data_IF_535793137999
#
_entry.id   IF_535793137999
#
_cell.length_a   1.000
_cell.length_b   1.000
_cell.length_c   1.000
_cell.angle_alpha   90.00
_cell.angle_beta   90.00
_cell.angle_gamma   90.00
#
_symmetry.space_group_name_H-M   'P 1'
#
loop_
_entity.id
_entity.type
_entity.pdbx_description
1 polymer ?
#
# COMPACT_ATOMS: atom_id res chain seq x y z
N UNK A 1 9.53 -15.86 -4.55
CA UNK A 1 9.33 -15.09 -3.11
C UNK A 1 10.09 -14.84 -2.97
N UNK A 2 10.93 -13.20 -2.75
CA UNK A 2 12.43 -12.59 -1.93
C UNK A 2 11.78 -11.92 -0.71
N UNK A 3 12.75 -12.53 0.08
CA UNK A 3 12.79 -11.79 1.54
C UNK A 3 13.98 -10.85 1.54
N UNK A 4 13.45 -9.70 1.75
CA UNK A 4 14.62 -8.62 2.12
C UNK A 4 14.75 -8.08 4.01
N UNK A 5 16.03 -7.71 4.10
CA UNK A 5 15.78 -7.58 5.25
C UNK A 5 16.37 -5.19 5.35
N UNK A 6 15.97 -4.67 5.87
CA UNK A 6 16.76 -3.64 6.07
C UNK A 6 17.44 -3.43 6.73
N UNK A 7 18.33 -2.34 6.31
CA UNK A 7 19.30 -1.92 7.07
C UNK A 7 18.78 -0.78 8.32
N UNK A 8 19.57 -1.33 9.53
CA UNK A 8 18.95 -0.46 10.85
C UNK A 8 17.53 -0.85 11.30
N UNK A 9 16.90 -1.37 10.32
CA UNK A 9 15.29 -1.48 10.96
C UNK A 9 15.08 -2.90 11.20
N UNK A 10 13.99 -3.49 11.74
CA UNK A 10 13.77 -4.89 12.19
C UNK A 10 12.70 -5.71 11.06
N UNK A 11 11.92 -4.80 9.97
CA UNK A 11 10.94 -4.97 9.27
C UNK A 11 12.04 -5.80 8.33
N UNK A 12 10.94 -6.74 7.68
CA UNK A 12 11.56 -7.73 6.61
C UNK A 12 10.37 -7.76 5.57
N UNK A 13 10.96 -6.92 4.36
CA UNK A 13 9.82 -6.75 3.35
C UNK A 13 9.57 -7.95 2.24
N UNK A 14 8.55 -8.58 2.01
CA UNK A 14 8.84 -9.62 0.65
C UNK A 14 8.41 -9.03 -0.23
N UNK A 15 8.87 -9.88 -1.25
CA UNK A 15 8.48 -9.69 -2.49
C UNK A 15 8.11 -10.48 -3.40
N UNK A 16 7.22 -10.80 -4.44
CA UNK A 16 6.34 -11.68 -5.40
C UNK A 16 7.05 -11.00 -6.45
N UNK A 17 7.47 -12.15 -7.30
CA UNK A 17 7.66 -11.98 -8.55
C UNK A 17 7.40 -12.78 -9.76
N UNK A 18 6.59 -11.90 -10.72
CA UNK A 18 6.01 -12.77 -12.01
C UNK A 18 6.45 -12.30 -12.83
N UNK A 19 6.70 -13.61 -13.49
CA UNK A 19 7.91 -13.58 -15.20
C UNK A 19 9.26 -13.07 -15.14
N UNK A 20 9.79 -12.53 -16.14
CA UNK A 20 10.86 -12.24 -16.29
C UNK A 20 10.89 -10.61 -16.70
N UNK A 21 11.61 -9.92 -15.82
CA UNK A 21 11.58 -8.47 -15.78
C UNK A 21 12.24 -7.91 -16.88
N UNK A 22 13.08 -8.53 -17.34
CA UNK A 22 13.94 -7.89 -18.28
C UNK A 22 12.97 -8.01 -19.76
N UNK A 23 12.10 -9.11 -19.86
CA UNK A 23 11.08 -9.34 -21.02
C UNK A 23 10.15 -8.33 -21.23
N UNK A 24 9.97 -6.84 -20.15
CA UNK A 24 9.10 -5.90 -20.96
C UNK A 24 9.77 -4.51 -20.26
N UNK A 25 10.11 -3.51 -20.70
CA UNK A 25 10.37 -1.92 -20.08
C UNK A 25 9.73 -1.86 -19.04
N UNK A 26 8.49 -1.38 -18.40
CA UNK A 26 8.04 -1.39 -17.61
C UNK A 26 6.54 -2.19 -16.94
N UNK A 27 6.87 -3.23 -16.15
CA UNK A 27 6.45 -4.32 -15.11
C UNK A 27 5.36 -3.27 -14.30
N UNK A 28 4.27 -4.15 -14.20
CA UNK A 28 3.63 -3.85 -13.12
C UNK A 28 3.82 -4.10 -11.90
N UNK A 29 3.52 -3.07 -11.39
CA UNK A 29 4.26 -2.57 -9.94
C UNK A 29 3.01 -2.46 -8.94
N UNK A 30 3.04 -3.61 -7.50
CA UNK A 30 2.43 -2.62 -6.66
C UNK A 30 3.57 -3.07 -5.27
N UNK A 31 3.58 -2.07 -4.96
CA UNK A 31 3.57 -1.59 -3.09
C UNK A 31 2.45 -2.04 -2.22
N UNK A 32 2.58 -2.97 -1.62
CA UNK A 32 1.31 -2.71 -0.87
C UNK A 32 1.78 -3.02 1.06
N UNK A 33 1.25 -2.17 1.71
CA UNK A 33 1.61 -1.92 3.26
C UNK A 33 0.54 -3.13 3.70
N UNK A 34 1.39 -3.91 4.86
CA UNK A 34 0.40 -4.96 5.44
C UNK A 34 -0.53 -4.66 5.99
N UNK A 35 -1.44 -5.66 6.14
CA UNK A 35 -2.65 -5.56 7.09
C UNK A 35 -3.29 -6.48 7.50
N UNK A 36 -2.64 -7.07 8.73
CA UNK A 36 -3.30 -8.37 9.03
C UNK A 36 -4.66 -8.88 9.33
N UNK A 37 -5.44 -7.28 9.54
CA UNK A 37 -6.83 -7.71 9.88
C UNK A 37 -7.78 -7.71 8.11
N UNK A 38 -7.08 -7.06 7.14
CA UNK A 38 -7.17 -7.22 6.22
C UNK A 38 -7.35 -8.60 4.92
N UNK A 39 -5.69 -8.47 5.11
CA UNK A 39 -4.98 -9.16 4.34
C UNK A 39 -5.23 -11.04 4.83
N UNK A 40 -5.52 -11.51 5.98
CA UNK A 40 -5.63 -12.39 6.33
C UNK A 40 -6.76 -12.88 7.12
N UNK A 41 -7.47 -11.91 7.83
CA UNK A 41 -8.78 -12.48 8.51
C UNK A 41 -10.38 -11.69 7.60
N UNK A 42 -9.91 -11.00 6.46
CA UNK A 42 -10.95 -10.68 5.69
C UNK A 42 -11.84 -9.86 6.08
N UNK A 43 -11.02 -8.85 6.74
CA UNK A 43 -11.67 -7.43 7.44
C UNK A 43 -12.79 -6.72 6.89
N UNK A 44 -14.01 -6.71 6.78
CA UNK A 44 -14.75 -5.73 5.91
C UNK A 44 -14.86 -4.50 6.69
N UNK A 45 -13.88 -3.99 7.65
CA UNK A 45 -13.53 -2.88 7.85
C UNK A 45 -12.57 -1.42 7.20
N UNK A 46 -11.92 -2.25 6.45
CA UNK A 46 -11.01 -2.24 5.51
C UNK A 46 -11.12 -2.67 3.83
N UNK A 47 -10.53 -2.19 3.09
CA UNK A 47 -10.28 -2.20 1.52
C UNK A 47 -8.93 -2.88 1.10
N UNK A 48 -8.19 -3.46 2.63
CA UNK A 48 -6.78 -3.95 2.05
C UNK A 48 -6.80 -5.40 1.90
N UNK A 49 -7.50 -6.25 1.94
CA UNK A 49 -7.53 -7.52 1.56
C UNK A 49 -8.15 -8.35 0.01
N UNK A 50 -8.88 -7.47 0.02
CA UNK A 50 -9.61 -6.89 -1.81
C UNK A 50 -8.23 -6.18 -2.44
N UNK A 51 -7.79 -5.08 -1.91
CA UNK A 51 -6.59 -4.95 -2.64
C UNK A 51 -5.50 -5.56 -3.12
N UNK A 52 -4.85 -6.27 -2.00
CA UNK A 52 -3.83 -7.35 -2.30
C UNK A 52 -4.24 -8.52 -3.29
N UNK A 53 -5.58 -8.99 -3.07
CA UNK A 53 -6.24 -10.11 -4.04
C UNK A 53 -5.75 -9.63 -5.68
N UNK A 54 -6.70 -8.70 -5.58
CA UNK A 54 -6.75 -7.59 -6.79
C UNK A 54 -5.66 -7.46 -7.52
N UNK A 55 -4.84 -6.67 -6.70
CA UNK A 55 -3.33 -6.54 -7.30
C UNK A 55 -2.27 -7.90 -7.77
N UNK A 56 -2.74 -9.15 -6.98
CA UNK A 56 -1.94 -10.60 -6.88
C UNK A 56 -2.58 -10.84 -8.72
N UNK A 57 -3.89 -10.66 -8.63
CA UNK A 57 -4.65 -10.75 -9.68
C UNK A 57 -4.42 -10.29 -11.21
N UNK A 58 -4.34 -9.02 -11.21
CA UNK A 58 -3.75 -8.18 -12.37
C UNK A 58 -2.46 -8.59 -12.69
N UNK A 59 -1.38 -8.62 -11.82
CA UNK A 59 0.32 -9.32 -11.43
C UNK A 59 0.13 -9.86 -12.33
N UNK A 60 -0.81 -11.19 -12.09
CA UNK A 60 -1.15 -12.76 -13.00
C UNK A 60 -1.52 -12.31 -13.90
N UNK A 61 -2.19 -11.67 -14.77
CA UNK A 61 -3.01 -11.27 -15.80
C UNK A 61 -1.99 -10.39 -16.67
N UNK A 62 -1.22 -9.47 -16.16
CA UNK A 62 -0.45 -8.62 -16.63
C UNK A 62 1.24 -9.30 -17.09
N UNK A 63 1.27 -10.87 -16.89
CA UNK A 63 2.11 -11.87 -16.97
C UNK A 63 3.56 -11.06 -16.31
N UNK A 64 3.81 -10.51 -16.57
CA UNK A 64 5.19 -9.69 -15.78
C UNK A 64 4.78 -8.67 -14.68
N UNK A 65 5.03 -8.82 -13.51
CA UNK A 65 5.19 -7.82 -12.69
C UNK A 65 6.13 -8.08 -10.71
N UNK A 66 5.37 -7.27 -10.02
CA UNK A 66 6.26 -7.07 -8.38
C UNK A 66 5.17 -7.07 -7.71
N UNK A 67 5.23 -7.43 -6.58
CA UNK A 67 4.15 -6.88 -5.46
C UNK A 67 5.32 -7.12 -4.26
N UNK A 68 5.78 -5.83 -4.01
CA UNK A 68 6.46 -5.50 -2.72
C UNK A 68 5.86 -5.41 -1.51
N UNK A 69 5.37 -6.55 -0.63
CA UNK A 69 4.26 -6.46 0.50
C UNK A 69 5.39 -5.68 1.76
N UNK A 70 5.24 -4.98 2.19
CA UNK A 70 5.96 -3.61 3.24
C UNK A 70 5.18 -3.87 4.38
N UNK A 71 6.34 -4.45 5.84
CA UNK A 71 5.57 -4.92 7.29
C UNK A 71 5.57 -3.60 7.82
N UNK A 72 4.27 -2.60 7.09
CA UNK A 72 4.15 -1.35 7.86
C UNK A 72 2.38 -1.16 8.14
N UNK A 73 2.16 -1.91 9.06
CA UNK A 73 0.79 -2.13 9.59
C UNK A 73 0.34 -0.50 10.59
N UNK A 74 -1.26 -0.55 10.33
CA UNK A 74 -1.36 0.34 10.63
C UNK A 74 -0.98 2.22 10.48
N UNK A 75 -0.80 2.00 9.40
CA UNK A 75 0.21 2.82 8.26
C UNK A 75 1.33 3.74 9.12
N UNK A 76 2.36 2.29 9.64
CA UNK A 76 3.12 2.65 10.49
C UNK A 76 3.29 2.37 12.11
N UNK A 77 2.29 2.92 12.72
CA UNK A 77 2.15 2.85 13.59
C UNK A 77 2.02 1.45 14.71
N UNK A 78 1.92 0.63 13.75
CA UNK A 78 2.17 -0.63 14.18
C UNK A 78 0.50 -1.38 15.41
N UNK A 79 0.21 -2.75 14.83
CA UNK A 79 -0.86 -3.36 15.03
C UNK A 79 -1.77 -3.07 16.28
N UNK A 80 -0.96 -3.04 17.32
CA UNK A 80 -1.52 -2.94 18.65
C UNK A 80 -2.56 -1.30 18.73
N UNK A 81 -1.41 -0.70 18.34
CA UNK A 81 -1.92 0.88 17.88
C UNK A 81 -3.23 1.09 16.99
N UNK A 82 -3.06 0.25 15.89
CA UNK A 82 -4.57 0.22 15.00
C UNK A 82 -5.30 -0.52 15.36
N UNK A 83 -5.60 -1.81 16.69
CA UNK A 83 -6.34 -1.99 17.16
C UNK A 83 -7.54 -0.64 18.45
N UNK A 84 -6.44 0.22 19.03
CA UNK A 84 -6.43 1.04 19.80
C UNK A 84 -7.37 2.37 19.29
N UNK A 85 -6.62 2.47 18.11
CA UNK A 85 -7.94 3.77 16.86
C UNK A 85 -8.83 3.08 16.52
N UNK A 86 -9.18 1.57 16.47
CA UNK A 86 -10.36 1.45 16.42
C UNK A 86 -11.35 0.97 17.23
N UNK A 87 -10.99 0.98 18.88
CA UNK A 87 -11.73 1.64 19.75
C UNK A 87 -12.32 3.12 19.79
N UNK A 88 -11.31 3.89 19.43
CA UNK A 88 -11.68 5.13 19.30
C UNK A 88 -12.54 5.15 18.05
N UNK A 89 -12.62 4.83 17.03
CA UNK A 89 -13.40 5.20 16.15
C UNK A 89 -14.76 4.56 16.15
N UNK A 90 -14.41 3.36 17.37
CA UNK A 90 -16.16 2.84 17.39
C UNK A 90 -16.82 3.89 18.61
N UNK A 91 -16.07 4.72 18.79
CA UNK A 91 -16.46 5.89 19.64
C UNK A 91 -16.85 7.28 19.28
N UNK A 92 -16.94 7.12 17.79
CA UNK A 92 -17.15 8.22 16.49
C UNK A 92 -16.39 9.11 16.53
N UNK A 93 -14.78 8.89 16.56
CA UNK A 93 -13.71 9.50 15.67
C UNK A 93 -13.49 8.87 14.26
N UNK A 94 -12.84 9.44 13.16
CA UNK A 94 -12.75 8.81 12.14
C UNK A 94 -11.15 8.96 11.99
N UNK A 95 -10.61 8.13 10.95
CA UNK A 95 -9.18 7.36 11.16
C UNK A 95 -7.97 8.74 11.70
N UNK A 96 -7.79 9.80 11.22
CA UNK A 96 -7.40 10.79 11.15
C UNK A 96 -7.67 11.24 12.82
N UNK A 97 -8.41 11.21 13.27
CA UNK A 97 -8.91 11.70 14.34
C UNK A 97 -8.66 10.57 15.62
N UNK A 98 -8.96 9.38 15.33
CA UNK A 98 -8.28 8.58 16.20
C UNK A 98 -6.93 8.71 16.46
N UNK A 99 -5.86 8.47 15.23
CA UNK A 99 -3.93 8.10 15.00
C UNK A 99 -4.21 9.62 15.91
N UNK A 100 -4.41 11.16 15.89
CA UNK A 100 -3.58 12.00 16.75
C UNK A 100 -4.36 12.38 18.00
N UNK A 101 -5.59 11.41 18.32
CA UNK A 101 -5.76 11.21 19.81
C UNK A 101 -5.01 10.14 20.32
N UNK A 102 -4.35 9.15 19.93
CA UNK A 102 -3.60 8.60 19.98
C UNK A 102 -1.67 8.78 19.89
N UNK A 103 -1.57 10.38 19.44
CA UNK A 103 -0.30 10.81 19.90
C UNK A 103 0.53 10.72 18.20
N UNK A 104 -0.05 9.94 17.32
CA UNK A 104 0.39 9.71 15.94
C UNK A 104 0.12 10.63 15.12
N UNK A 105 0.96 10.84 13.94
CA UNK A 105 0.46 11.50 12.42
C UNK A 105 -0.55 10.48 11.75
N UNK A 106 -1.58 11.21 10.54
CA UNK A 106 -1.91 10.69 10.20
C UNK A 106 -1.38 9.25 8.69
N UNK A 107 -0.28 9.66 9.30
CA UNK A 107 0.37 8.27 8.08
C UNK A 107 1.82 8.48 8.44
N UNK A 108 2.47 7.75 8.78
CA UNK A 108 3.70 7.76 9.17
C UNK A 108 4.86 6.78 7.99
N UNK A 109 4.08 5.60 7.30
CA UNK A 109 4.50 5.30 5.90
C UNK A 109 6.11 5.68 5.36
N UNK A 110 6.75 4.77 5.07
CA UNK A 110 7.95 5.59 4.33
C UNK A 110 8.20 3.92 3.28
N UNK A 111 7.79 4.92 1.59
CA UNK A 111 7.51 3.91 0.59
C UNK A 111 9.84 3.98 0.42
N UNK A 112 10.53 4.59 0.57
CA UNK A 112 12.10 4.49 0.29
C UNK A 112 12.49 3.24 0.23
N UNK A 113 11.98 2.45 1.40
CA UNK A 113 12.42 0.92 1.48
C UNK A 113 11.58 0.25 0.41
N UNK A 114 10.39 0.11 -0.70
CA UNK A 114 9.67 -0.34 -1.60
C UNK A 114 10.36 0.19 -2.69
N UNK A 115 11.33 0.97 -2.61
CA UNK A 115 11.68 2.01 -4.10
C UNK A 115 12.88 1.29 -4.49
N UNK A 116 13.90 1.16 -3.09
CA UNK A 116 15.34 0.85 -3.04
C UNK A 116 15.38 -0.78 -3.41
N UNK A 117 14.12 -1.67 -2.74
CA UNK A 117 13.42 -3.09 -3.61
C UNK A 117 13.80 -3.12 -4.80
N UNK A 118 12.90 -2.79 -5.74
CA UNK A 118 12.62 -2.35 -6.85
C UNK A 118 13.81 -1.89 -7.57
N UNK A 119 14.70 -0.88 -7.17
CA UNK A 119 16.34 -0.78 -7.99
C UNK A 119 16.89 -1.86 -7.88
N UNK A 120 16.97 -2.53 -6.54
CA UNK A 120 17.66 -3.70 -6.64
C UNK A 120 17.34 -5.06 -7.47
N UNK A 121 16.07 -4.73 -7.57
CA UNK A 121 15.51 -5.90 -9.00
C UNK A 121 15.59 -5.58 -10.33
N UNK A 122 16.80 -4.84 -10.41
CA UNK A 122 16.88 -3.52 -11.63
C UNK A 122 15.75 -3.03 -12.18
N UNK A 123 15.00 -2.48 -11.88
CA UNK A 123 14.06 -1.76 -12.64
C UNK A 123 13.94 -0.35 -12.56
N UNK A 124 14.18 0.53 -14.11
CA UNK A 124 14.12 1.51 -14.38
C UNK A 124 13.01 2.58 -14.30
N UNK A 125 12.03 1.69 -15.00
CA UNK A 125 10.64 1.76 -15.45
C UNK A 125 9.54 1.17 -14.72
N UNK A 126 8.40 1.31 -14.19
CA UNK A 126 7.38 1.06 -13.56
C UNK A 126 5.67 1.31 -14.05
N UNK A 127 4.46 1.28 -13.86
CA UNK A 127 3.38 0.88 -14.13
C UNK A 127 3.03 0.91 -12.45
N UNK A 128 2.80 1.65 -11.44
CA UNK A 128 2.01 1.66 -10.53
C UNK A 128 0.89 1.14 -9.96
N UNK A 129 0.30 0.38 -9.50
CA UNK A 129 -0.94 0.28 -8.98
C UNK A 129 -0.96 0.56 -7.49
N UNK A 130 -1.56 1.70 -7.48
CA UNK A 130 -1.96 3.03 -7.03
C UNK A 130 -3.20 3.99 -6.71
N UNK A 131 -4.26 4.39 -5.85
CA UNK A 131 -4.63 4.93 -6.16
C UNK A 131 -4.60 6.58 -5.06
N UNK A 132 -3.07 5.90 -4.13
CA UNK A 132 -2.72 7.18 -3.31
C UNK A 132 -1.56 8.02 -4.14
N UNK A 133 -2.06 9.41 -4.10
CA UNK A 133 -0.74 10.46 -4.62
C UNK A 133 0.45 10.28 -4.06
N UNK A 134 0.55 9.89 -2.69
CA UNK A 134 1.90 10.15 -1.99
C UNK A 134 2.60 8.96 -1.96
N UNK A 135 2.15 7.79 -3.06
CA UNK A 135 3.04 6.61 -3.18
C UNK A 135 3.65 7.03 -4.62
N UNK A 136 3.14 8.09 -5.46
CA UNK A 136 3.63 8.68 -6.55
C UNK A 136 4.53 9.95 -6.04
N UNK A 137 4.51 10.57 -5.46
CA UNK A 137 4.71 11.49 -4.57
C UNK A 137 5.97 11.05 -4.69
N UNK A 138 6.36 9.52 -3.59
CA UNK A 138 7.36 9.04 -3.00
C UNK A 138 8.83 8.82 -4.11
N UNK A 139 8.43 8.76 -5.06
CA UNK A 139 8.95 7.93 -6.70
C UNK A 139 9.69 9.04 -6.84
N UNK A 140 8.82 10.57 -7.06
CA UNK A 140 9.57 12.00 -7.16
C UNK A 140 10.34 12.09 -6.48
N UNK A 141 10.72 11.77 -5.16
CA UNK A 141 11.45 12.46 -4.12
C UNK A 141 12.30 11.63 -4.00
N UNK A 142 12.57 10.36 -3.69
CA UNK A 142 13.42 9.39 -3.73
C UNK A 142 13.78 7.88 -4.75
N UNK A 143 13.07 8.49 -5.66
CA UNK A 143 13.58 7.75 -7.12
C UNK A 143 14.41 8.03 -7.94
N UNK A 144 15.50 8.75 -7.44
CA UNK A 144 16.66 9.01 -8.34
C UNK A 144 16.95 7.33 -9.25
N UNK A 145 16.65 7.29 -10.89
CA UNK A 145 17.10 6.80 -11.70
C UNK A 145 15.91 5.09 -11.82
N UNK A 146 14.38 5.43 -10.95
CA UNK A 146 13.01 4.81 -11.34
C UNK A 146 11.93 5.69 -11.18
N UNK A 147 11.43 5.65 -12.39
CA UNK A 147 10.18 6.11 -13.17
C UNK A 147 8.85 5.71 -13.20
N UNK A 148 7.95 6.43 -12.28
CA UNK A 148 6.71 6.10 -12.46
C UNK A 148 6.19 6.03 -13.76
N UNK A 149 6.39 5.54 -15.28
CA UNK A 149 5.95 5.87 -16.36
C UNK A 149 4.46 5.78 -16.85
N UNK A 150 3.11 4.76 -15.12
CA UNK A 150 2.03 5.05 -15.96
C UNK A 150 1.26 4.86 -14.22
N UNK A 151 0.51 5.29 -14.25
CA UNK A 151 -0.21 5.14 -12.35
C UNK A 151 -1.93 4.21 -13.19
N UNK A 152 -1.64 3.03 -12.75
CA UNK A 152 -2.66 1.79 -12.77
C UNK A 152 -3.63 1.95 -11.66
N UNK A 153 -5.02 2.62 -11.51
CA UNK A 153 -6.08 2.77 -10.12
C UNK A 153 -6.24 0.99 -9.85
N UNK A 154 -6.62 1.02 -8.71
CA UNK A 154 -6.62 -0.06 -7.67
C UNK A 154 -7.87 0.37 -7.19
N UNK A 155 -9.38 -0.26 -7.99
CA UNK A 155 -10.30 0.18 -7.34
C UNK A 155 -11.09 -1.11 -6.91
N UNK A 156 -11.60 -1.49 -5.58
CA UNK A 156 -12.53 -2.66 -4.91
C UNK A 156 -13.42 -2.21 -4.66
N UNK A 157 -14.92 -2.98 -5.04
CA UNK A 157 -16.22 -2.72 -4.72
C UNK A 157 -16.00 -2.27 -3.40
N UNK A 158 -17.34 -1.35 -2.98
CA UNK A 158 -17.20 -0.75 -1.68
C UNK A 158 -18.21 -1.68 -1.07
N UNK A 159 -18.42 -1.88 0.52
CA UNK A 159 -19.32 -2.81 1.03
C UNK A 159 -19.84 -1.62 2.28
N UNK A 160 -20.92 -1.95 2.77
CA UNK A 160 -21.58 -1.06 3.71
C UNK A 160 -20.56 -0.60 4.81
N UNK A 161 -19.65 -1.34 5.40
CA UNK A 161 -18.57 -1.58 6.43
C UNK A 161 -17.46 -0.71 6.44
N UNK A 162 -16.95 -0.75 5.17
CA UNK A 162 -16.05 0.57 4.66
C UNK A 162 -16.46 1.77 4.07
N UNK A 163 -17.49 2.04 3.51
CA UNK A 163 -17.69 3.49 2.84
C UNK A 163 -17.59 4.61 4.26
N UNK A 164 -17.50 4.53 5.35
CA UNK A 164 -16.71 5.83 6.41
C UNK A 164 -14.90 5.83 6.18
N UNK A 165 -14.69 4.68 6.21
CA UNK A 165 -12.63 4.38 5.36
C UNK A 165 -12.86 4.51 4.50
N UNK A 166 -13.36 4.27 3.19
CA UNK A 166 -13.41 4.74 2.03
C UNK A 166 -13.42 6.80 1.87
N UNK A 167 -14.49 7.06 2.34
CA UNK A 167 -14.83 8.60 2.21
C UNK A 167 -13.58 9.13 3.28
N UNK A 168 -13.23 8.69 4.21
CA UNK A 168 -11.84 9.41 4.83
C UNK A 168 -10.85 9.07 4.12
N UNK A 169 -10.38 8.31 3.20
CA UNK A 169 -9.38 8.51 2.20
C UNK A 169 -9.45 9.27 1.29
N UNK A 170 -10.58 10.20 0.49
CA UNK A 170 -10.77 10.34 -0.21
C UNK A 170 -10.96 11.70 0.42
N UNK A 171 -11.34 11.97 1.76
CA UNK A 171 -11.75 13.98 1.82
C UNK A 171 -10.33 14.14 2.52
N UNK A 172 -9.77 13.29 3.25
CA UNK A 172 -8.65 13.79 4.77
C UNK A 172 -7.25 13.00 3.83
N UNK A 173 -7.09 12.05 3.16
CA UNK A 173 -6.03 11.50 3.16
C UNK A 173 -6.07 11.76 1.43
N UNK A 174 -6.39 12.23 0.51
CA UNK A 174 -6.61 12.84 -1.34
C UNK A 174 -6.41 11.64 -1.68
N UNK A 175 -6.92 10.37 -1.44
CA UNK A 175 -7.23 8.94 -2.27
C UNK A 175 -7.84 9.14 -3.70
N UNK A 176 -7.29 9.41 -4.97
CA UNK A 176 -8.35 8.94 -6.38
C UNK A 176 -9.12 8.13 -6.43
N UNK A 177 -10.11 8.05 -5.84
CA UNK A 177 -11.58 6.59 -5.88
C UNK A 177 -12.48 7.37 -6.30
N UNK A 178 -12.98 6.31 -7.03
CA UNK A 178 -14.18 6.89 -8.39
C UNK A 178 -15.44 7.08 -6.66
N UNK A 179 -16.01 8.37 -7.11
CA UNK A 179 -17.33 8.58 -6.63
C UNK A 179 -18.72 7.91 -6.50
N UNK A 180 -18.78 6.61 -5.31
CA UNK A 180 -19.49 5.59 -4.78
C UNK A 180 -21.41 6.24 -5.55
#
# INVERSE_FOLDING_TARGET
IIAYEVKFESQTPLVLVKGDLDSVEAPLVRLHSSCFTGDLLDSLRCDCGSQLQMALNLINEAGVGVLVYLPQEGRGIGLVEKIRAYELQEKGLDTVEANQALGYKADMRDYGVGIQILKDLGLQKVRLLTNNPKKVDAFIYDGFDLQVVDQVPIVTPANPHNLRYLSTKREKLGHRLPGG
#
